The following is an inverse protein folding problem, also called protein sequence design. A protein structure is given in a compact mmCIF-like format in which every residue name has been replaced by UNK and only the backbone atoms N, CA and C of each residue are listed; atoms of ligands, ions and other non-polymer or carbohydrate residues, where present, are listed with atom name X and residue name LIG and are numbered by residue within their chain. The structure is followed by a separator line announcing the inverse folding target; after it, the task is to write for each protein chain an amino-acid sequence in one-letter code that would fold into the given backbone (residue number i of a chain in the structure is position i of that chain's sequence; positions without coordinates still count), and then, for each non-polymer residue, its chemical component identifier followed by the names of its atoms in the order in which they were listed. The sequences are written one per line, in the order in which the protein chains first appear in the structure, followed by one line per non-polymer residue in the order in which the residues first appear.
data_IF_386374737494
#
_entry.id   IF_386374737494
#
_cell.length_a   1.000
_cell.length_b   1.000
_cell.length_c   1.000
_cell.angle_alpha   90.00
_cell.angle_beta   90.00
_cell.angle_gamma   90.00
#
_symmetry.space_group_name_H-M   'P 1'
#
loop_
_entity.id
_entity.type
_entity.pdbx_description
1 polymer ?
#
# COMPACT_ATOMS: atom_id res chain seq x y z
N UNK A 1 44.44 -50.81 -8.24
CA UNK A 1 43.23 -50.81 -7.64
C UNK A 1 44.02 -50.84 -6.39
N UNK A 2 43.39 -49.68 -5.28
CA UNK A 2 43.93 -49.21 -4.15
C UNK A 2 42.72 -50.33 -2.94
N UNK A 3 43.49 -50.65 -2.11
CA UNK A 3 42.86 -51.71 -1.13
C UNK A 3 41.67 -51.39 -0.51
N UNK A 4 41.21 -49.87 -0.37
CA UNK A 4 40.52 -49.09 0.48
C UNK A 4 39.39 -48.65 -0.68
N UNK A 5 39.51 -49.00 -1.91
CA UNK A 5 38.19 -48.72 -2.79
C UNK A 5 37.16 -49.59 -2.19
N UNK A 6 35.77 -48.93 -1.86
CA UNK A 6 34.26 -49.32 -1.33
C UNK A 6 33.50 -49.24 -2.67
N UNK A 7 33.60 -50.10 -3.38
CA UNK A 7 32.83 -50.68 -4.78
C UNK A 7 31.49 -50.70 -4.40
N UNK A 8 30.90 -49.37 -4.71
CA UNK A 8 29.03 -49.68 -4.39
C UNK A 8 28.47 -49.75 -5.85
N UNK A 9 28.05 -51.31 -5.62
CA UNK A 9 27.30 -51.48 -6.62
C UNK A 9 25.78 -50.50 -6.86
N UNK A 10 25.84 -49.79 -7.81
CA UNK A 10 24.29 -49.03 -7.92
C UNK A 10 23.58 -49.95 -9.35
N UNK A 11 22.75 -50.42 -8.56
CA UNK A 11 21.93 -51.58 -9.25
C UNK A 11 20.34 -50.21 -9.62
N UNK A 12 20.77 -49.89 -11.64
CA UNK A 12 19.58 -49.08 -11.91
C UNK A 12 18.71 -49.77 -12.12
N UNK A 13 17.47 -50.07 -10.59
CA UNK A 13 16.39 -50.64 -11.14
C UNK A 13 15.29 -49.94 -11.79
N UNK A 14 14.66 -50.09 -12.64
CA UNK A 14 13.51 -49.65 -13.99
C UNK A 14 12.30 -49.34 -13.42
N UNK A 15 12.50 -47.78 -13.34
CA UNK A 15 11.21 -47.16 -12.70
C UNK A 15 10.06 -47.68 -12.91
N UNK A 16 8.75 -48.10 -11.65
CA UNK A 16 7.97 -49.12 -12.38
C UNK A 16 6.87 -47.96 -12.92
N UNK A 17 6.41 -47.69 -14.28
CA UNK A 17 5.79 -46.82 -14.83
C UNK A 17 4.25 -47.31 -15.37
N UNK A 18 3.96 -48.54 -14.24
CA UNK A 18 2.36 -48.74 -13.87
C UNK A 18 1.65 -47.37 -13.41
N UNK A 19 1.71 -47.39 -12.14
CA UNK A 19 1.12 -46.30 -11.43
C UNK A 19 1.32 -44.73 -11.93
N UNK A 20 2.70 -44.69 -12.63
CA UNK A 20 2.72 -43.03 -13.16
C UNK A 20 1.97 -42.87 -14.32
N UNK A 21 1.76 -43.95 -15.30
CA UNK A 21 0.72 -43.44 -16.51
C UNK A 21 -1.05 -43.47 -16.32
N UNK A 22 -1.34 -44.36 -15.00
CA UNK A 22 -2.31 -44.19 -14.81
C UNK A 22 -2.54 -42.56 -14.05
N UNK A 23 -1.67 -41.93 -13.73
CA UNK A 23 -2.66 -40.94 -12.92
C UNK A 23 -3.09 -39.66 -14.02
N UNK A 24 -4.37 -38.95 -13.54
CA UNK A 24 -5.06 -38.71 -14.72
C UNK A 24 -4.91 -37.16 -14.44
N UNK A 25 -3.82 -36.98 -13.26
CA UNK A 25 -3.23 -35.50 -13.27
C UNK A 25 -2.26 -35.31 -14.91
N UNK A 26 -2.00 -34.07 -15.42
CA UNK A 26 -1.56 -33.38 -16.08
C UNK A 26 0.02 -33.47 -15.46
N UNK A 27 0.86 -34.36 -15.79
CA UNK A 27 2.22 -34.14 -15.85
C UNK A 27 2.85 -33.10 -15.88
N UNK A 28 4.14 -31.99 -15.22
CA UNK A 28 4.88 -31.45 -15.26
C UNK A 28 5.50 -31.82 -16.81
N UNK A 29 5.63 -30.88 -18.04
CA UNK A 29 6.71 -31.02 -18.92
C UNK A 29 7.46 -29.69 -19.35
N UNK A 30 8.53 -29.69 -19.17
CA UNK A 30 9.47 -28.64 -20.40
C UNK A 30 8.47 -27.73 -20.74
N UNK A 31 8.02 -28.40 -21.94
CA UNK A 31 6.80 -27.64 -22.76
C UNK A 31 5.70 -27.25 -21.79
N UNK A 32 5.48 -27.56 -20.98
CA UNK A 32 4.12 -26.61 -20.36
C UNK A 32 4.71 -25.99 -18.97
N UNK A 33 6.12 -25.40 -19.23
CA UNK A 33 6.52 -24.07 -18.20
C UNK A 33 5.82 -23.13 -18.91
N UNK A 34 5.26 -22.02 -18.02
CA UNK A 34 4.84 -20.67 -18.31
C UNK A 34 5.87 -19.09 -17.92
N UNK A 35 5.47 -18.10 -18.77
CA UNK A 35 7.05 -16.65 -18.34
C UNK A 35 5.96 -16.46 -17.04
N UNK A 36 7.26 -16.34 -16.02
CA UNK A 36 6.54 -15.06 -15.36
C UNK A 36 7.19 -13.66 -15.09
N UNK A 37 7.05 -12.88 -14.43
CA UNK A 37 7.21 -11.57 -14.28
C UNK A 37 6.33 -10.65 -14.90
N UNK A 38 6.44 -9.29 -14.99
CA UNK A 38 5.93 -8.35 -15.38
C UNK A 38 5.86 -8.25 -17.08
N UNK A 39 7.08 -8.37 -17.66
CA UNK A 39 7.11 -8.53 -18.74
C UNK A 39 7.27 -10.06 -19.67
N UNK A 40 6.91 -10.99 -18.64
CA UNK A 40 6.51 -12.63 -18.87
C UNK A 40 7.99 -13.18 -19.32
N UNK A 41 9.52 -12.40 -19.51
CA UNK A 41 10.28 -13.27 -19.78
C UNK A 41 10.97 -14.20 -18.98
N UNK A 42 10.60 -14.08 -17.50
CA UNK A 42 11.82 -14.91 -16.71
C UNK A 42 10.53 -16.39 -17.33
N UNK A 43 11.27 -17.57 -17.17
CA UNK A 43 10.70 -18.99 -17.16
C UNK A 43 10.06 -19.78 -15.73
N UNK A 44 9.07 -20.18 -15.77
CA UNK A 44 8.28 -20.67 -14.33
C UNK A 44 9.12 -21.75 -13.89
N UNK A 45 10.53 -22.17 -15.03
CA UNK A 45 11.61 -23.52 -13.97
C UNK A 45 11.32 -23.43 -12.41
N UNK A 46 11.19 -24.46 -11.84
CA UNK A 46 10.85 -26.11 -12.29
C UNK A 46 9.20 -26.01 -12.68
N UNK A 47 8.55 -25.37 -12.07
CA UNK A 47 6.98 -25.31 -12.00
C UNK A 47 6.16 -25.44 -13.21
N UNK A 48 5.42 -25.93 -13.28
CA UNK A 48 4.01 -25.90 -14.52
C UNK A 48 2.74 -25.84 -13.52
N UNK A 49 2.53 -25.83 -12.35
CA UNK A 49 1.52 -25.62 -11.92
C UNK A 49 1.68 -25.52 -10.15
N UNK A 50 1.43 -24.19 -9.55
CA UNK A 50 0.73 -23.04 -9.73
C UNK A 50 0.62 -22.07 -10.99
N UNK A 51 0.57 -21.03 -11.68
CA UNK A 51 0.69 -20.22 -12.24
C UNK A 51 0.87 -19.23 -11.25
N UNK A 52 1.98 -18.20 -11.81
CA UNK A 52 2.30 -16.75 -11.17
C UNK A 52 1.12 -16.20 -10.64
N UNK A 53 0.75 -15.21 -9.66
CA UNK A 53 -0.30 -14.30 -9.55
C UNK A 53 -1.39 -14.78 -9.11
N UNK A 54 -1.41 -16.54 -9.22
CA UNK A 54 -2.76 -17.12 -8.95
C UNK A 54 -3.37 -16.95 -7.37
N UNK A 55 -4.68 -16.84 -7.43
CA UNK A 55 -5.20 -17.03 -6.17
C UNK A 55 -5.79 -18.25 -5.78
N UNK A 56 -5.26 -18.51 -4.38
CA UNK A 56 -5.59 -19.68 -3.49
C UNK A 56 -6.90 -19.47 -2.68
N UNK A 57 -7.78 -20.22 -2.51
CA UNK A 57 -8.72 -19.60 -1.56
C UNK A 57 -8.67 -21.20 0.08
N UNK A 58 -8.89 -20.51 0.90
CA UNK A 58 -9.05 -20.83 2.28
C UNK A 58 -9.78 -21.84 2.27
N UNK A 59 -9.41 -23.39 2.83
CA UNK A 59 -10.05 -24.56 2.53
C UNK A 59 -10.19 -25.14 1.64
N UNK A 60 -9.56 -24.64 0.17
CA UNK A 60 -9.62 -25.70 -0.53
C UNK A 60 -8.19 -26.49 -0.85
N UNK A 61 -8.01 -27.21 -1.83
CA UNK A 61 -6.89 -27.90 -1.99
C UNK A 61 -6.21 -27.73 -3.19
N UNK A 62 -4.98 -27.73 -3.53
CA UNK A 62 -4.23 -27.30 -5.10
C UNK A 62 -3.17 -27.90 -5.14
N UNK A 63 -3.09 -28.08 -5.85
CA UNK A 63 -1.61 -29.47 -6.94
C UNK A 63 -0.78 -28.32 -7.20
N UNK A 64 0.66 -28.30 -6.71
CA UNK A 64 1.52 -27.90 -6.84
C UNK A 64 2.41 -28.93 -7.74
N UNK A 65 3.22 -28.73 -9.26
CA UNK A 65 3.45 -29.56 -9.65
C UNK A 65 4.79 -29.05 -10.87
N UNK A 66 5.76 -30.10 -10.71
CA UNK A 66 7.52 -29.27 -10.77
C UNK A 66 7.17 -30.21 -11.94
N UNK A 67 8.95 -30.15 -12.76
CA UNK A 67 9.17 -31.27 -13.59
C UNK A 67 10.45 -31.70 -12.79
N UNK A 68 10.47 -33.32 -12.43
CA UNK A 68 10.83 -33.73 -11.84
C UNK A 68 12.60 -34.26 -12.16
N UNK A 69 12.75 -34.32 -13.80
CA UNK A 69 14.12 -33.86 -13.96
C UNK A 69 15.28 -32.64 -14.06
N UNK A 70 13.99 -31.45 -13.38
CA UNK A 70 14.85 -30.02 -13.70
C UNK A 70 15.88 -30.44 -11.93
N UNK A 71 15.80 -31.07 -11.66
CA UNK A 71 16.97 -31.34 -10.50
C UNK A 71 17.97 -32.48 -10.58
N UNK A 72 18.44 -31.92 -11.87
CA UNK A 72 19.58 -32.88 -12.40
C UNK A 72 20.81 -32.30 -11.64
N UNK A 73 21.63 -33.04 -11.07
CA UNK A 73 22.79 -32.96 -10.81
C UNK A 73 24.11 -32.43 -11.93
N UNK A 74 24.53 -31.63 -12.04
CA UNK A 74 25.09 -30.63 -13.12
C UNK A 74 26.80 -31.72 -13.61
N UNK A 75 26.86 -32.14 -12.35
CA UNK A 75 28.02 -33.51 -12.96
C UNK A 75 27.93 -34.64 -13.24
N UNK A 76 27.49 -35.51 -11.94
CA UNK A 76 26.46 -37.10 -12.64
C UNK A 76 25.36 -37.06 -12.98
N UNK A 77 24.89 -36.41 -13.31
CA UNK A 77 23.59 -36.39 -14.59
C UNK A 77 22.45 -37.36 -13.36
N UNK A 78 22.69 -37.45 -12.36
CA UNK A 78 21.76 -37.99 -11.52
C UNK A 78 20.74 -37.12 -10.80
N UNK A 79 18.94 -37.31 -10.97
CA UNK A 79 18.15 -36.46 -10.53
C UNK A 79 17.95 -37.21 -9.34
N UNK A 80 17.55 -35.96 -8.06
CA UNK A 80 17.26 -35.80 -6.96
C UNK A 80 16.22 -36.99 -6.72
N UNK A 81 16.38 -37.56 -5.44
CA UNK A 81 15.57 -38.89 -5.17
C UNK A 81 14.62 -38.24 -4.62
N UNK A 82 14.50 -37.46 -3.44
CA UNK A 82 13.57 -36.73 -2.59
C UNK A 82 13.96 -35.09 -2.80
N UNK A 83 12.59 -34.38 -3.04
CA UNK A 83 12.08 -33.55 -2.80
C UNK A 83 11.41 -32.93 -1.68
N UNK A 84 11.44 -31.01 -0.99
CA UNK A 84 10.68 -30.38 -0.45
C UNK A 84 9.88 -29.58 -0.59
N UNK A 85 9.06 -29.48 -0.32
CA UNK A 85 8.03 -28.11 -0.69
C UNK A 85 7.73 -27.02 0.31
N UNK A 86 8.52 -25.73 0.14
CA UNK A 86 8.59 -24.76 0.63
C UNK A 86 7.37 -23.64 0.80
N UNK A 87 6.62 -23.17 1.63
CA UNK A 87 5.89 -21.93 1.61
C UNK A 87 6.62 -21.14 2.27
N UNK A 88 6.34 -19.64 2.18
CA UNK A 88 7.49 -18.45 2.26
C UNK A 88 6.67 -17.42 1.82
N UNK A 89 6.61 -16.63 3.37
CA UNK A 89 5.50 -14.78 2.67
C UNK A 89 6.42 -14.25 1.95
N UNK A 90 5.82 -13.89 1.17
CA UNK A 90 6.43 -12.50 0.63
C UNK A 90 6.73 -11.22 1.32
N UNK A 91 7.22 -10.56 1.48
CA UNK A 91 7.74 -9.15 1.87
C UNK A 91 7.28 -8.36 0.91
N UNK A 92 6.14 -8.17 1.40
CA UNK A 92 4.88 -6.80 0.70
C UNK A 92 5.71 -5.78 1.05
N UNK A 93 6.18 -4.62 -0.13
CA UNK A 93 7.02 -3.42 0.08
C UNK A 93 6.29 -2.48 1.38
N UNK A 94 7.52 -1.85 1.58
CA UNK A 94 7.28 -0.95 2.89
C UNK A 94 6.19 0.01 2.79
N UNK A 95 6.16 0.05 1.13
CA UNK A 95 5.28 1.10 0.79
C UNK A 95 3.47 1.16 1.25
N UNK A 96 3.52 -0.21 0.58
CA UNK A 96 1.91 -0.82 0.95
C UNK A 96 0.85 -1.57 2.73
N UNK A 97 2.28 -1.67 3.22
CA UNK A 97 2.06 -1.95 5.00
C UNK A 97 3.29 -1.69 5.79
N UNK A 98 2.90 -0.32 6.53
CA UNK A 98 3.98 0.69 7.24
C UNK A 98 4.83 -0.26 7.89
N UNK A 99 6.21 0.22 7.56
CA UNK A 99 7.28 -0.10 8.88
C UNK A 99 7.19 -1.10 9.28
N UNK A 100 7.25 -2.57 8.95
CA UNK A 100 7.53 -4.21 9.78
C UNK A 100 8.71 -4.09 9.10
N UNK A 101 10.22 -4.07 9.38
CA UNK A 101 11.15 -5.05 9.00
C UNK A 101 11.24 -6.30 9.70
N UNK A 102 10.49 -7.19 8.85
CA UNK A 102 10.36 -8.49 8.93
C UNK A 102 11.52 -8.97 8.14
N UNK A 103 12.98 -9.82 8.57
CA UNK A 103 13.55 -10.40 7.51
C UNK A 103 12.70 -11.57 7.31
N UNK A 104 12.92 -11.41 6.01
CA UNK A 104 12.13 -13.08 5.62
C UNK A 104 13.14 -14.14 5.80
N UNK A 105 13.37 -14.49 6.84
CA UNK A 105 14.71 -15.76 7.09
C UNK A 105 13.56 -16.60 8.05
N UNK A 106 13.31 -18.05 6.40
CA UNK A 106 12.32 -19.08 6.85
C UNK A 106 11.21 -19.48 6.05
N UNK A 107 10.97 -20.35 5.60
CA UNK A 107 9.65 -21.06 5.21
C UNK A 107 8.73 -21.47 6.59
N UNK A 108 7.70 -20.24 6.54
CA UNK A 108 6.79 -20.24 7.36
C UNK A 108 5.76 -21.86 7.60
N UNK A 109 6.21 -22.91 6.23
CA UNK A 109 5.40 -24.18 6.32
C UNK A 109 5.86 -25.13 5.58
N UNK A 110 6.71 -26.38 5.73
CA UNK A 110 7.84 -27.17 4.85
C UNK A 110 7.21 -28.24 5.19
N UNK A 111 6.88 -28.87 4.04
CA UNK A 111 6.52 -30.71 3.87
C UNK A 111 7.65 -31.33 4.38
N UNK A 112 7.25 -32.66 4.64
CA UNK A 112 8.23 -33.80 5.02
C UNK A 112 9.01 -34.08 3.53
N UNK A 113 9.82 -34.52 3.29
CA UNK A 113 10.61 -35.15 2.47
C UNK A 113 9.76 -35.69 1.21
N UNK A 114 9.73 -35.97 -0.04
CA UNK A 114 8.83 -36.49 -0.93
C UNK A 114 9.50 -36.88 -2.02
N UNK A 115 8.99 -38.45 -2.77
CA UNK A 115 10.26 -38.63 -3.68
C UNK A 115 9.85 -38.13 -4.75
N UNK A 116 10.70 -38.28 -5.69
CA UNK A 116 10.58 -37.01 -6.93
C UNK A 116 9.84 -37.51 -8.32
N UNK A 117 9.55 -38.29 -8.01
CA UNK A 117 8.97 -39.42 -8.92
C UNK A 117 7.76 -38.94 -9.78
N UNK A 118 6.61 -38.28 -8.40
CA UNK A 118 5.63 -37.57 -9.12
C UNK A 118 5.59 -36.26 -9.51
N UNK A 119 6.44 -36.14 -9.12
CA UNK A 119 6.23 -34.23 -9.68
C UNK A 119 5.20 -33.66 -9.03
N UNK A 120 4.50 -33.74 -7.47
CA UNK A 120 3.43 -33.65 -7.71
C UNK A 120 3.22 -33.20 -6.02
N UNK A 121 2.39 -32.55 -5.53
CA UNK A 121 2.21 -32.25 -4.55
C UNK A 121 0.92 -31.68 -4.02
N UNK A 122 0.23 -32.39 -3.35
CA UNK A 122 -1.02 -31.80 -2.91
C UNK A 122 -1.29 -30.45 -1.66
N UNK A 123 -1.80 -29.12 -1.80
CA UNK A 123 -1.47 -28.09 -0.87
C UNK A 123 -2.73 -27.87 -0.46
N UNK A 124 -2.93 -28.06 0.84
CA UNK A 124 -4.57 -27.71 1.75
C UNK A 124 -4.16 -26.49 1.88
N UNK A 125 -4.83 -24.94 1.74
CA UNK A 125 -4.73 -23.69 2.54
C UNK A 125 -5.36 -23.52 3.48
N UNK A 126 -4.88 -23.77 4.55
CA UNK A 126 -4.98 -23.00 5.80
C UNK A 126 -5.25 -21.65 6.08
N UNK A 127 -6.58 -21.01 6.85
CA UNK A 127 -6.63 -19.97 7.32
C UNK A 127 -5.42 -19.44 8.56
N UNK A 128 -4.89 -20.69 8.96
CA UNK A 128 -3.72 -20.10 9.80
C UNK A 128 -2.70 -18.91 9.10
N UNK A 129 -2.42 -19.42 7.96
CA UNK A 129 -1.61 -18.84 6.90
C UNK A 129 -1.88 -17.68 6.11
N UNK A 130 -2.93 -17.23 6.81
CA UNK A 130 -3.16 -15.83 6.46
C UNK A 130 -3.09 -14.39 7.17
N UNK A 131 -2.95 -14.83 8.76
CA UNK A 131 -2.14 -14.01 9.73
C UNK A 131 -3.48 -12.98 10.24
N UNK A 132 -4.80 -13.18 9.80
CA UNK A 132 -5.49 -12.35 9.98
C UNK A 132 -6.12 -11.73 8.85
N UNK A 133 -5.58 -11.61 7.96
CA UNK A 133 -5.67 -10.74 6.62
C UNK A 133 -6.31 -11.59 5.58
N UNK A 134 -7.10 -10.82 4.89
CA UNK A 134 -8.18 -10.61 3.67
C UNK A 134 -7.39 -11.31 2.77
N UNK A 135 -6.18 -11.22 2.30
CA UNK A 135 -5.45 -11.27 0.83
C UNK A 135 -4.02 -11.50 1.76
N UNK A 136 -2.93 -12.58 1.54
CA UNK A 136 -1.54 -12.87 1.80
C UNK A 136 -0.95 -13.17 0.57
N UNK A 137 0.08 -12.89 -0.05
CA UNK A 137 1.29 -13.07 -1.15
C UNK A 137 2.30 -14.08 -0.26
N UNK A 138 2.13 -15.40 -1.04
CA UNK A 138 3.23 -16.22 -0.76
C UNK A 138 3.67 -16.84 -1.75
N UNK A 139 5.54 -17.11 -1.59
CA UNK A 139 6.17 -18.01 -2.51
C UNK A 139 6.19 -19.61 -2.25
N UNK A 140 5.93 -20.40 -3.37
CA UNK A 140 6.41 -22.07 -3.44
C UNK A 140 7.50 -22.03 -4.28
N UNK A 141 8.44 -22.69 -3.13
CA UNK A 141 9.46 -22.94 -3.90
C UNK A 141 10.04 -24.64 -3.51
N UNK A 142 10.57 -25.32 -5.04
CA UNK A 142 11.20 -26.94 -4.23
C UNK A 142 12.46 -27.18 -3.67
N UNK A 143 12.99 -27.45 -2.93
CA UNK A 143 13.80 -27.87 -2.19
C UNK A 143 14.31 -29.45 -2.92
N UNK A 144 15.61 -29.42 -3.12
CA UNK A 144 15.87 -31.14 -3.42
C UNK A 144 17.06 -30.83 -2.41
N UNK A 145 17.37 -32.45 -2.02
CA UNK A 145 17.94 -32.98 -0.74
C UNK A 145 19.16 -32.38 -0.69
N UNK A 146 19.81 -32.25 -1.95
CA UNK A 146 21.31 -32.22 -1.77
C UNK A 146 21.75 -30.27 -1.57
N UNK A 147 20.53 -29.64 -1.66
CA UNK A 147 20.99 -28.43 -1.70
C UNK A 147 20.73 -28.37 0.37
N UNK A 148 21.57 -28.12 1.35
CA UNK A 148 21.28 -27.60 2.44
C UNK A 148 20.02 -26.25 2.80
N UNK A 149 18.97 -26.08 3.84
CA UNK A 149 18.67 -24.93 4.54
C UNK A 149 19.20 -23.89 3.92
N UNK A 150 20.56 -23.68 4.50
CA UNK A 150 21.29 -22.39 4.71
C UNK A 150 21.88 -21.88 3.55
N UNK A 151 21.67 -22.86 2.51
CA UNK A 151 21.91 -22.05 0.67
C UNK A 151 20.45 -21.82 -0.05
N UNK A 152 19.84 -22.82 0.24
CA UNK A 152 18.34 -22.36 -0.19
C UNK A 152 17.87 -20.84 -0.03
N UNK A 153 17.34 -20.57 -1.53
CA UNK A 153 17.11 -19.18 -1.57
C UNK A 153 15.69 -19.59 -2.37
N UNK A 154 14.41 -19.27 -1.62
CA UNK A 154 13.16 -19.66 -2.18
C UNK A 154 12.64 -18.82 -3.27
N UNK A 155 13.13 -17.77 -3.65
CA UNK A 155 12.73 -16.38 -4.42
C UNK A 155 13.47 -16.79 -5.71
N UNK A 156 14.77 -18.04 -6.06
CA UNK A 156 15.18 -17.89 -7.10
C UNK A 156 14.37 -18.62 -8.12
N UNK A 157 14.11 -20.25 -7.59
CA UNK A 157 13.30 -20.87 -8.47
C UNK A 157 11.55 -20.49 -8.14
N UNK A 158 11.27 -19.77 -7.41
CA UNK A 158 9.91 -19.94 -6.47
C UNK A 158 8.70 -19.18 -7.19
N UNK A 159 7.54 -19.53 -7.04
CA UNK A 159 6.45 -19.06 -7.57
C UNK A 159 5.76 -18.04 -6.76
N UNK A 160 5.00 -16.91 -7.08
CA UNK A 160 4.55 -16.04 -6.28
C UNK A 160 3.03 -16.01 -6.23
N UNK A 161 2.05 -16.31 -5.35
CA UNK A 161 0.77 -16.81 -5.08
C UNK A 161 -0.28 -15.77 -4.65
N UNK A 162 -1.10 -15.69 -4.31
CA UNK A 162 -1.98 -15.00 -3.46
C UNK A 162 -2.86 -15.80 -2.92
N UNK A 163 -2.76 -16.03 -1.59
CA UNK A 163 -3.61 -16.67 -1.11
C UNK A 163 -4.80 -16.09 -0.11
N UNK A 164 -6.52 -16.10 -0.24
CA UNK A 164 -7.27 -15.60 -0.16
C UNK A 164 -8.35 -15.97 1.13
N UNK A 165 -9.12 -14.73 1.75
CA UNK A 165 -9.91 -15.86 2.64
C UNK A 165 -11.31 -16.22 1.75
N UNK A 166 -11.43 -16.42 0.47
CA UNK A 166 -12.86 -16.31 -0.22
C UNK A 166 -13.97 -15.24 0.33
N UNK A 167 -14.89 -15.42 -0.47
CA UNK A 167 -16.17 -14.42 -0.35
C UNK A 167 -16.23 -15.41 0.90
N UNK A 168 -16.88 -14.57 2.21
CA UNK A 168 -17.01 -14.25 3.27
C UNK A 168 -18.57 -13.20 2.94
N UNK A 169 -19.64 -13.60 2.78
CA UNK A 169 -20.82 -12.54 2.95
C UNK A 169 -20.54 -11.39 4.07
N UNK A 170 -20.10 -10.56 3.94
CA UNK A 170 -19.18 -9.65 5.00
C UNK A 170 -20.54 -8.42 4.87
N UNK A 171 -21.36 -8.75 6.19
CA UNK A 171 -22.19 -7.34 6.05
C UNK A 171 -21.48 -6.32 6.85
N UNK A 172 -21.30 -5.39 6.00
CA UNK A 172 -20.33 -4.59 6.70
C UNK A 172 -20.81 -3.51 8.45
N UNK A 173 -20.09 -3.92 9.12
CA UNK A 173 -20.46 -3.12 10.29
C UNK A 173 -20.76 -1.95 10.61
N UNK A 174 -22.20 -1.07 10.77
CA UNK A 174 -22.14 -0.18 11.26
C UNK A 174 -21.31 1.06 11.14
N UNK A 175 -20.29 0.89 12.02
CA UNK A 175 -19.03 1.33 11.87
C UNK A 175 -18.45 1.68 10.30
N UNK A 176 -17.95 0.44 10.36
CA UNK A 176 -17.64 1.01 8.38
C UNK A 176 -18.73 0.93 7.41
N UNK A 177 -19.80 0.81 7.52
CA UNK A 177 -20.56 1.36 6.49
C UNK A 177 -20.53 3.40 7.46
N UNK A 178 -20.54 3.99 8.27
CA UNK A 178 -20.36 5.06 8.39
C UNK A 178 -19.15 5.78 7.94
N UNK A 179 -18.01 4.60 8.44
CA UNK A 179 -16.67 5.12 7.64
C UNK A 179 -16.45 5.46 5.92
N UNK A 180 -17.18 4.24 4.96
CA UNK A 180 -17.37 4.19 3.81
C UNK A 180 -18.06 5.57 3.44
N UNK A 181 -19.37 5.75 4.02
CA UNK A 181 -20.20 7.07 3.89
C UNK A 181 -19.81 8.18 4.25
N UNK A 182 -18.46 8.17 5.25
CA UNK A 182 -18.09 9.38 5.21
C UNK A 182 -16.57 9.16 4.40
N UNK A 183 -16.76 8.60 3.16
CA UNK A 183 -15.73 8.79 1.90
C UNK A 183 -13.89 8.54 2.35
N UNK A 184 -13.84 7.49 3.64
CA UNK A 184 -12.65 7.15 4.26
C UNK A 184 -12.26 5.91 3.83
N UNK A 185 -11.35 6.05 2.39
CA UNK A 185 -10.59 4.82 2.27
C UNK A 185 -9.71 4.53 2.91
N UNK A 186 -8.92 3.52 3.25
CA UNK A 186 -7.75 3.27 4.46
C UNK A 186 -6.38 3.94 3.88
N UNK A 187 -6.34 4.56 2.78
CA UNK A 187 -4.74 4.58 2.54
C UNK A 187 -4.53 6.46 3.02
N UNK A 188 -5.87 7.04 2.63
CA UNK A 188 -5.59 8.55 2.47
C UNK A 188 -6.38 9.51 3.58
N UNK A 189 -6.73 8.85 4.56
CA UNK A 189 -7.37 9.16 6.04
C UNK A 189 -6.16 10.52 6.76
N UNK A 190 -5.02 10.41 6.81
CA UNK A 190 -4.02 10.90 7.50
C UNK A 190 -4.25 12.31 6.31
N UNK A 191 -4.15 12.25 5.22
CA UNK A 191 -4.43 13.63 4.30
C UNK A 191 -5.21 14.43 4.44
N UNK A 192 -6.61 13.78 4.70
CA UNK A 192 -7.85 14.29 4.84
C UNK A 192 -7.98 15.07 6.45
N UNK A 193 -7.33 14.27 7.04
CA UNK A 193 -6.81 14.93 8.89
C UNK A 193 -5.88 15.81 8.64
N UNK A 194 -4.76 16.01 7.90
CA UNK A 194 -4.07 17.27 7.84
C UNK A 194 -4.78 18.35 7.05
N UNK A 195 -5.92 17.83 5.77
CA UNK A 195 -6.12 19.38 5.04
C UNK A 195 -7.20 19.79 5.54
N UNK A 196 -8.19 19.53 6.65
CA UNK A 196 -9.09 20.43 7.47
C UNK A 196 -8.06 21.43 7.55
N UNK A 197 -7.40 21.06 9.08
CA UNK A 197 -6.43 22.33 9.97
C UNK A 197 -5.66 23.56 8.75
N UNK A 198 -5.15 22.53 7.73
CA UNK A 198 -4.45 23.63 6.77
C UNK A 198 -5.28 24.11 6.52
N UNK A 199 -6.25 23.88 5.68
CA UNK A 199 -7.14 24.94 4.97
C UNK A 199 -7.66 26.16 6.00
N UNK A 200 -7.81 25.69 7.18
CA UNK A 200 -8.51 26.63 8.02
C UNK A 200 -7.43 27.89 8.49
N UNK A 201 -6.19 27.62 8.66
CA UNK A 201 -4.96 28.19 9.08
C UNK A 201 -5.01 29.23 7.39
N UNK A 202 -4.75 28.44 6.21
CA UNK A 202 -4.83 29.28 4.92
C UNK A 202 -5.36 30.34 5.21
N UNK A 203 -7.30 29.89 5.31
CA UNK A 203 -8.22 30.85 5.89
C UNK A 203 -7.49 32.17 6.83
N UNK A 204 -7.24 31.91 7.50
CA UNK A 204 -7.16 33.03 8.62
C UNK A 204 -5.71 33.83 7.87
N UNK A 205 -4.74 33.04 7.14
CA UNK A 205 -3.74 34.12 6.90
C UNK A 205 -4.10 34.86 5.35
N UNK A 206 -4.96 34.35 5.09
CA UNK A 206 -5.73 35.50 4.02
C UNK A 206 -6.63 36.55 4.63
N UNK A 207 -7.24 35.78 5.49
CA UNK A 207 -8.02 37.28 6.05
C UNK A 207 -7.11 37.99 6.75
N UNK A 208 -5.79 37.38 7.37
CA UNK A 208 -4.93 38.13 8.14
C UNK A 208 -4.60 39.71 7.05
N UNK A 209 -4.08 38.84 5.64
CA UNK A 209 -3.48 39.76 4.57
C UNK A 209 -4.50 40.71 3.95
N UNK A 210 -5.46 40.20 4.06
CA UNK A 210 -6.97 41.60 3.21
C UNK A 210 -7.20 42.22 4.32
N UNK A 211 -7.08 42.36 5.61
CA UNK A 211 -7.50 43.27 6.30
C UNK A 211 -6.41 44.07 6.55
N UNK A 212 -5.02 43.73 6.60
CA UNK A 212 -3.69 44.88 6.24
C UNK A 212 -4.05 45.58 4.81
N UNK A 213 -4.25 44.65 4.01
CA UNK A 213 -4.14 45.27 2.52
C UNK A 213 -5.17 46.58 2.67
N UNK A 214 -6.41 46.35 3.31
CA UNK A 214 -8.02 47.08 3.39
C UNK A 214 -7.47 47.86 4.42
N UNK A 215 -6.44 48.12 5.26
CA UNK A 215 -6.19 48.62 6.70
C UNK A 215 -6.66 50.23 6.57
N UNK A 216 -6.00 51.00 5.41
CA UNK A 216 -5.99 52.37 4.97
C UNK A 216 -7.78 53.11 4.61
N UNK A 217 -7.98 51.78 3.63
CA UNK A 217 -9.36 51.91 3.66
C UNK A 217 -10.72 51.47 4.32
N UNK A 218 -10.58 51.17 5.46
CA UNK A 218 -11.87 51.02 6.49
C UNK A 218 -11.99 52.46 6.83
N UNK A 219 -13.60 52.57 6.37
CA UNK A 219 -14.01 54.00 6.29
C UNK A 219 -15.03 54.11 7.64
N UNK A 220 -14.73 53.65 9.27
CA UNK A 220 -15.09 54.55 10.22
C UNK A 220 -15.84 55.73 10.16
N UNK A 221 -16.23 56.01 8.77
CA UNK A 221 -17.38 57.46 9.70
C UNK A 221 -18.51 57.53 9.72
N UNK A 222 -18.97 56.54 9.83
CA UNK A 222 -20.43 56.29 9.98
C UNK A 222 -20.31 55.95 11.74
N UNK A 223 -19.37 54.95 12.20
CA UNK A 223 -19.48 54.82 13.51
C UNK A 223 -18.77 56.06 14.22
N UNK A 224 -17.63 56.75 14.03
CA UNK A 224 -17.50 57.72 14.75
C UNK A 224 -18.76 58.59 14.40
N UNK A 225 -19.51 58.84 13.41
CA UNK A 225 -20.24 59.95 12.67
C UNK A 225 -21.50 60.09 14.06
N UNK A 226 -22.00 58.47 14.17
CA UNK A 226 -22.79 57.83 15.20
C UNK A 226 -21.94 58.22 16.97
N UNK A 227 -21.01 58.14 17.35
CA UNK A 227 -20.43 58.42 18.27
C UNK A 227 -20.34 59.82 18.64
N UNK A 228 -20.27 60.68 17.60
CA UNK A 228 -20.27 62.61 17.46
C UNK A 228 -21.84 62.92 17.68
N UNK A 229 -22.63 62.12 17.06
CA UNK A 229 -24.36 62.25 17.05
C UNK A 229 -24.58 62.12 18.72
N UNK A 230 -24.19 60.97 19.10
CA UNK A 230 -24.39 60.74 20.69
C UNK A 230 -23.82 61.78 21.74
N UNK A 231 -22.56 62.03 21.35
CA UNK A 231 -22.26 63.25 21.69
C UNK A 231 -22.46 64.72 21.37
N UNK A 232 -23.11 65.08 20.35
CA UNK A 232 -24.28 66.34 20.32
C UNK A 232 -25.17 65.93 21.29
N UNK A 233 -26.07 64.75 21.38
CA UNK A 233 -27.16 64.68 21.89
C UNK A 233 -27.24 65.22 23.68
N UNK A 234 -26.47 65.32 23.89
CA UNK A 234 -25.82 65.78 25.52
C UNK A 234 -25.13 66.96 26.01
N UNK A 235 -24.73 67.38 24.80
CA UNK A 235 -24.02 69.03 25.19
C UNK A 235 -25.15 69.83 24.32
N UNK A 236 -26.59 69.38 23.32
CA UNK A 236 -26.86 70.41 22.53
C UNK A 236 -25.94 71.15 21.76
N UNK A 237 -26.63 72.10 21.05
CA UNK A 237 -26.13 72.32 19.59
C UNK A 237 -25.07 73.50 19.61
N UNK A 238 -24.03 73.93 18.81
CA UNK A 238 -22.98 74.52 19.50
C UNK A 238 -23.15 75.93 18.75
N UNK A 239 -24.74 76.26 18.41
CA UNK A 239 -25.42 77.44 18.02
C UNK A 239 -25.88 77.92 19.01
N UNK A 240 -25.82 77.15 20.87
CA UNK A 240 -26.95 77.53 21.73
C UNK A 240 -25.97 77.55 22.91
N UNK A 241 -24.69 77.46 22.52
CA UNK A 241 -23.23 77.98 23.67
C UNK A 241 -23.14 79.61 23.54
N UNK A 242 -23.03 79.92 24.91
CA UNK A 242 -22.62 81.01 24.98
C UNK A 242 -21.25 82.07 24.17
N UNK A 243 -20.56 80.87 24.19
CA UNK A 243 -19.26 81.14 23.20
C UNK A 243 -19.03 81.13 21.69
N UNK A 244 -20.31 80.65 21.10
CA UNK A 244 -20.52 80.49 19.47
C UNK A 244 -21.98 81.51 18.83
N UNK A 245 -22.34 82.00 20.16
CA UNK A 245 -23.77 82.40 19.57
C UNK A 245 -23.58 83.88 18.10
N UNK A 246 -22.30 84.09 18.32
CA UNK A 246 -22.27 84.85 17.42
C UNK A 246 -21.65 84.72 15.96
N UNK A 247 -21.43 83.63 16.04
CA UNK A 247 -20.90 83.33 14.53
C UNK A 247 -21.80 83.05 13.53
N UNK A 248 -21.83 84.03 12.55
CA UNK A 248 -22.68 83.61 11.54
C UNK A 248 -22.26 83.17 10.01
N UNK A 249 -23.31 81.73 10.28
CA UNK A 249 -22.71 80.72 9.22
C UNK A 249 -23.33 81.49 7.85
N UNK A 250 -22.02 81.80 7.20
CA UNK A 250 -22.53 81.91 5.70
C UNK A 250 -22.78 80.52 5.04
N UNK A 251 -23.77 81.23 4.15
CA UNK A 251 -24.67 79.53 3.09
C UNK A 251 -23.33 79.75 2.45
N UNK A 252 -22.75 78.22 2.10
CA UNK A 252 -21.48 78.15 0.84
C UNK A 252 -22.31 77.84 0.24
N UNK A 253 -22.20 78.61 -1.13
CA UNK A 253 -22.83 78.17 -2.28
C UNK A 253 -21.83 77.20 -3.01
N UNK A 254 -20.62 76.76 -3.03
CA UNK A 254 -19.80 76.52 -3.24
C UNK A 254 -18.72 75.43 -1.80
N UNK A 255 -18.09 74.28 -2.71
CA UNK A 255 -17.41 73.53 -1.83
C UNK A 255 -15.90 74.11 -1.46
N UNK A 256 -16.11 74.28 -0.32
CA UNK A 256 -14.62 74.78 0.15
C UNK A 256 -13.38 74.53 -0.44
N UNK A 257 -12.36 75.03 -1.71
CA UNK A 257 -11.51 74.34 -2.27
C UNK A 257 -9.97 74.75 -1.39
N UNK A 258 -9.53 73.73 -0.63
CA UNK A 258 -8.39 74.06 0.06
C UNK A 258 -7.02 74.77 -1.36
N UNK A 259 -6.86 76.01 -1.07
CA UNK A 259 -5.86 76.37 -2.44
C UNK A 259 -4.57 76.26 -1.24
N UNK A 260 -3.88 75.72 -1.48
CA UNK A 260 -2.21 75.46 -1.58
C UNK A 260 -1.58 76.85 -1.49
N UNK A 261 -1.38 77.33 -0.29
CA UNK A 261 -0.20 78.36 -0.64
C UNK A 261 0.94 77.72 -0.54
N UNK A 262 1.39 78.07 -2.29
CA UNK A 262 2.88 77.42 -2.64
C UNK A 262 3.54 78.93 -1.85
N UNK A 263 4.12 79.20 -0.91
CA UNK A 263 4.96 80.04 -0.54
C UNK A 263 6.49 79.42 -1.72
N UNK A 264 6.30 80.59 -2.66
CA UNK A 264 7.87 80.12 -3.49
C UNK A 264 8.29 81.58 -2.59
N UNK A 265 9.98 81.43 -2.62
CA UNK A 265 10.91 81.77 -1.98
C UNK A 265 11.43 81.60 -0.50
#
# INVERSE_FOLDING_TARGET
MDPNEVFEEMEYIDEDHTYVSLNPIIRCTPHNYFFKGFAKDISSEPFCTPYHTSSWKVGETYFVTWYTRFFEHEHSGEVADEVRVHLSYVKESYADKGNYKRDVKGAFFSYDWIKNVDGLQAVEVKEDWLQGEFERSIVVSVQPRYIPEDEFDPLQNGVVLHITKGSRVFKPTKEQLALDEAGITNGQWYYVALSIPTVVVIFFVFMYFFLYANGNNRDFTDVTRNALNKKRRVLGKFSEMKRFKNMKNHKYTELPSYKKISKQN
#
